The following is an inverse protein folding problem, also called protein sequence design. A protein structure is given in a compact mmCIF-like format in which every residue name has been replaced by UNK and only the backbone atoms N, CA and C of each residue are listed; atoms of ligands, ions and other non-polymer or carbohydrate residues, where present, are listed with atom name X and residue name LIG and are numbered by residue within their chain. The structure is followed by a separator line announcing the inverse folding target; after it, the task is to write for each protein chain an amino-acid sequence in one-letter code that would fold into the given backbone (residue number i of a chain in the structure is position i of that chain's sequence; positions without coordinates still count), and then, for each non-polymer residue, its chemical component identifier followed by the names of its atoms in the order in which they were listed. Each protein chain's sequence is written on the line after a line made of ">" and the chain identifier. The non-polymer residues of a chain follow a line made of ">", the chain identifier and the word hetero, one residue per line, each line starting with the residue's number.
data_IF_291135542152
#
_entry.id   IF_291135542152
#
_cell.length_a   1.000
_cell.length_b   1.000
_cell.length_c   1.000
_cell.angle_alpha   90.00
_cell.angle_beta   90.00
_cell.angle_gamma   90.00
#
_symmetry.space_group_name_H-M   'P 1'
#
loop_
_entity.id
_entity.type
_entity.pdbx_description
1 polymer ?
#
# COMPACT_ATOMS: atom_id res chain seq x y z
N UNK A 1 -5.40 -9.62 14.20
CA UNK A 1 -3.57 -9.34 13.81
C UNK A 1 -2.31 -9.91 14.01
N UNK A 2 -2.47 -11.02 15.35
CA UNK A 2 -1.58 -12.10 16.01
C UNK A 2 -1.19 -13.54 14.48
N UNK A 3 -2.69 -13.77 14.21
CA UNK A 3 -3.03 -14.83 13.93
C UNK A 3 -2.03 -14.53 12.06
N UNK A 4 -2.34 -13.21 11.67
CA UNK A 4 -2.00 -12.89 10.52
C UNK A 4 -0.54 -12.51 10.71
N UNK A 5 0.19 -12.16 11.88
CA UNK A 5 1.22 -11.85 11.49
C UNK A 5 2.37 -13.31 11.84
N UNK A 6 1.67 -14.28 12.67
CA UNK A 6 2.64 -16.06 12.65
C UNK A 6 2.08 -16.17 11.48
N UNK A 7 0.76 -16.82 10.85
CA UNK A 7 1.19 -17.12 8.98
C UNK A 7 2.34 -16.50 8.49
N UNK A 8 2.36 -14.92 8.21
CA UNK A 8 3.33 -14.15 7.21
C UNK A 8 4.79 -14.64 8.18
N UNK A 9 5.06 -15.13 9.06
CA UNK A 9 6.64 -15.16 9.12
C UNK A 9 6.71 -16.80 9.48
N UNK A 10 6.06 -17.63 9.68
CA UNK A 10 6.27 -19.02 9.52
C UNK A 10 6.67 -19.16 7.82
N UNK A 11 5.72 -18.16 6.73
CA UNK A 11 6.03 -18.34 5.60
C UNK A 11 7.58 -17.60 5.12
N UNK A 12 8.06 -16.90 6.34
CA UNK A 12 9.44 -16.40 5.87
C UNK A 12 10.62 -16.82 6.54
N UNK A 13 10.43 -18.44 7.26
CA UNK A 13 11.60 -19.22 7.67
C UNK A 13 11.66 -20.33 7.00
N UNK A 14 10.84 -20.78 5.88
CA UNK A 14 11.59 -21.42 4.51
C UNK A 14 12.28 -20.38 3.38
N UNK A 15 13.78 -20.15 3.56
CA UNK A 15 14.51 -19.44 2.83
C UNK A 15 13.88 -19.66 1.21
N UNK A 16 13.65 -19.07 0.45
CA UNK A 16 12.86 -18.79 -0.95
C UNK A 16 14.13 -18.79 -1.50
N UNK A 17 14.82 -19.96 -2.01
CA UNK A 17 15.93 -19.54 -3.40
C UNK A 17 15.10 -18.53 -4.25
N UNK A 18 16.06 -17.46 -4.98
CA UNK A 18 15.12 -16.77 -5.99
C UNK A 18 15.39 -17.37 -6.80
N UNK A 19 14.28 -17.46 -8.41
CA UNK A 19 14.61 -18.00 -9.72
C UNK A 19 15.76 -17.86 -9.97
N UNK A 20 16.96 -16.77 -10.41
CA UNK A 20 18.00 -16.91 -10.62
C UNK A 20 19.20 -16.99 -9.26
N UNK A 21 18.95 -17.55 -8.40
CA UNK A 21 20.26 -18.44 -7.35
C UNK A 21 19.78 -19.86 -8.16
N UNK A 22 18.30 -20.28 -8.32
CA UNK A 22 18.45 -21.77 -8.99
C UNK A 22 18.96 -22.62 -10.23
N UNK A 23 19.05 -21.07 -11.15
CA UNK A 23 19.16 -21.23 -12.61
C UNK A 23 20.58 -21.56 -12.57
N UNK A 24 21.20 -20.15 -11.88
CA UNK A 24 23.03 -20.43 -11.13
C UNK A 24 23.74 -21.68 -10.82
N UNK A 25 22.92 -21.93 -9.85
CA UNK A 25 22.86 -23.49 -9.53
C UNK A 25 22.90 -24.40 -10.03
N UNK A 26 21.51 -24.87 -11.51
CA UNK A 26 22.31 -25.69 -12.19
C UNK A 26 22.90 -25.38 -13.50
N UNK A 27 23.38 -24.44 -13.44
CA UNK A 27 24.77 -23.84 -14.52
C UNK A 27 26.05 -23.98 -13.38
N UNK A 28 26.24 -23.83 -12.71
CA UNK A 28 27.38 -24.21 -11.64
C UNK A 28 27.70 -26.00 -11.77
N UNK A 29 26.06 -26.65 -11.19
CA UNK A 29 26.67 -27.91 -11.19
C UNK A 29 26.50 -28.55 -12.55
N UNK A 30 26.01 -28.18 -13.84
CA UNK A 30 26.63 -28.66 -15.08
C UNK A 30 28.30 -28.55 -15.16
N UNK A 31 28.48 -27.20 -15.27
CA UNK A 31 29.79 -27.17 -15.43
C UNK A 31 30.76 -28.13 -14.25
N UNK A 32 30.51 -28.11 -13.25
CA UNK A 32 31.06 -29.17 -12.27
C UNK A 32 31.15 -30.27 -12.65
N UNK A 33 30.11 -30.79 -13.53
CA UNK A 33 29.97 -32.14 -14.13
C UNK A 33 30.82 -32.53 -15.42
N UNK A 34 31.37 -31.08 -16.29
CA UNK A 34 31.97 -31.27 -17.16
C UNK A 34 33.32 -31.49 -16.33
N UNK A 35 33.30 -30.27 -15.58
CA UNK A 35 34.85 -30.33 -15.18
C UNK A 35 35.58 -31.61 -14.37
N UNK A 36 34.70 -32.38 -13.65
CA UNK A 36 35.04 -33.54 -13.49
C UNK A 36 35.36 -34.87 -14.35
N UNK A 37 34.73 -34.79 -15.17
CA UNK A 37 34.91 -35.63 -16.20
C UNK A 37 36.31 -34.88 -17.02
N UNK A 38 36.33 -33.64 -17.20
CA UNK A 38 37.77 -33.40 -17.98
C UNK A 38 38.76 -33.68 -16.86
N UNK A 39 38.76 -33.58 -15.59
CA UNK A 39 39.77 -33.71 -14.80
C UNK A 39 39.69 -35.31 -14.41
N UNK A 40 39.46 -36.34 -14.78
CA UNK A 40 39.47 -37.78 -14.57
C UNK A 40 40.03 -37.83 -16.07
N UNK A 41 39.66 -37.86 -16.86
CA UNK A 41 40.51 -37.43 -18.53
C UNK A 41 42.13 -37.24 -18.39
N UNK A 42 42.67 -35.70 -17.80
CA UNK A 42 43.90 -35.52 -18.03
C UNK A 42 44.52 -36.10 -16.73
N UNK A 43 43.82 -36.78 -15.29
CA UNK A 43 44.68 -37.60 -14.46
C UNK A 43 44.72 -38.73 -14.74
N UNK A 44 44.16 -39.67 -15.72
CA UNK A 44 44.29 -40.72 -16.46
C UNK A 44 45.76 -41.05 -17.66
N UNK A 45 45.36 -39.67 -18.61
CA UNK A 45 46.35 -39.41 -19.29
C UNK A 45 47.87 -38.93 -18.63
N UNK A 46 47.62 -38.22 -17.68
CA UNK A 46 48.88 -37.85 -16.88
C UNK A 46 49.77 -39.68 -16.67
N UNK A 47 48.62 -40.30 -15.46
CA UNK A 47 49.25 -41.61 -15.22
C UNK A 47 49.56 -42.23 -16.71
N UNK A 48 48.92 -42.57 -17.57
CA UNK A 48 49.49 -43.16 -18.94
C UNK A 48 50.64 -42.98 -19.02
N UNK A 49 50.88 -41.64 -19.40
CA UNK A 49 51.84 -40.84 -20.48
C UNK A 49 53.09 -40.89 -19.02
N UNK A 50 53.11 -41.12 -18.17
CA UNK A 50 54.28 -41.07 -16.94
C UNK A 50 54.83 -42.62 -17.00
N UNK A 51 53.83 -43.50 -16.99
CA UNK A 51 53.83 -44.78 -16.59
C UNK A 51 54.60 -45.12 -17.97
N UNK A 52 54.50 -44.56 -19.36
CA UNK A 52 55.09 -45.12 -20.76
C UNK A 52 56.79 -44.63 -20.76
N UNK A 53 56.89 -43.10 -20.16
CA UNK A 53 58.53 -42.65 -20.18
C UNK A 53 59.08 -43.32 -19.53
N UNK A 54 58.90 -44.34 -18.49
CA UNK A 54 59.61 -45.23 -17.68
C UNK A 54 59.85 -46.22 -18.33
N UNK A 55 61.08 -47.23 -18.00
CA UNK A 55 61.47 -48.01 -18.30
C UNK A 55 60.86 -49.52 -17.68
N UNK A 56 60.63 -50.60 -17.86
CA UNK A 56 59.85 -51.52 -17.33
C UNK A 56 60.37 -52.13 -16.28
N UNK A 57 61.37 -52.23 -16.42
CA UNK A 57 62.17 -52.18 -14.87
C UNK A 57 61.86 -51.25 -13.73
N UNK A 58 62.06 -50.26 -13.97
CA UNK A 58 61.61 -49.26 -12.96
C UNK A 58 60.69 -49.07 -12.70
N UNK A 59 59.43 -49.53 -13.08
CA UNK A 59 58.19 -49.52 -12.94
C UNK A 59 57.73 -50.15 -11.06
N UNK A 60 58.45 -49.86 -10.06
CA UNK A 60 58.32 -50.25 -9.00
C UNK A 60 57.24 -49.78 -8.41
N UNK A 61 56.24 -51.07 -7.31
CA UNK A 61 55.38 -50.45 -6.95
C UNK A 61 55.72 -48.88 -5.86
N UNK A 62 56.16 -48.89 -5.67
CA UNK A 62 56.11 -47.46 -5.00
C UNK A 62 56.34 -46.02 -5.85
N UNK A 63 57.11 -46.20 -7.60
CA UNK A 63 56.76 -45.18 -8.20
C UNK A 63 55.02 -45.64 -8.85
N UNK A 64 54.79 -46.91 -9.19
CA UNK A 64 53.19 -46.16 -9.41
C UNK A 64 52.36 -45.47 -8.25
N UNK A 65 52.30 -45.94 -7.48
CA UNK A 65 51.49 -45.62 -5.98
C UNK A 65 51.95 -43.88 -5.89
N UNK A 66 53.17 -43.32 -6.49
CA UNK A 66 53.92 -41.96 -6.47
C UNK A 66 53.01 -41.14 -7.44
N UNK A 67 52.86 -42.01 -8.42
CA UNK A 67 52.52 -41.29 -10.15
C UNK A 67 50.89 -41.41 -9.76
N UNK A 68 50.25 -42.47 -8.81
CA UNK A 68 48.64 -42.69 -9.11
C UNK A 68 48.61 -41.23 -7.67
N UNK A 69 49.24 -40.97 -6.73
CA UNK A 69 49.07 -39.86 -6.05
C UNK A 69 49.05 -38.66 -6.70
N UNK A 70 50.04 -37.92 -7.25
CA UNK A 70 49.95 -37.16 -8.50
C UNK A 70 49.12 -36.56 -9.49
N UNK A 71 48.68 -38.27 -9.94
CA UNK A 71 47.66 -38.12 -10.58
C UNK A 71 45.75 -37.41 -10.00
N UNK A 72 45.88 -38.45 -8.20
CA UNK A 72 44.89 -38.03 -8.13
C UNK A 72 44.74 -36.37 -7.44
N UNK A 73 46.10 -35.94 -6.67
CA UNK A 73 46.13 -34.27 -6.68
C UNK A 73 46.04 -33.64 -8.00
N UNK A 74 46.20 -33.58 -8.62
CA UNK A 74 46.26 -33.20 -10.15
C UNK A 74 44.30 -33.25 -10.47
N UNK A 75 43.63 -34.04 -10.29
CA UNK A 75 42.56 -34.29 -10.71
C UNK A 75 41.75 -33.83 -9.60
N UNK A 76 41.97 -33.23 -8.31
CA UNK A 76 41.62 -32.76 -7.17
C UNK A 76 41.47 -31.27 -7.53
N UNK A 77 43.09 -30.74 -7.72
CA UNK A 77 43.26 -29.12 -8.40
C UNK A 77 42.56 -28.85 -9.17
N UNK A 78 42.04 -29.40 -10.41
CA UNK A 78 41.24 -29.14 -11.98
C UNK A 78 39.67 -29.28 -11.08
N UNK A 79 39.23 -30.14 -10.24
CA UNK A 79 38.02 -29.79 -10.02
C UNK A 79 37.79 -28.85 -9.57
N UNK A 80 38.72 -28.53 -8.14
CA UNK A 80 38.69 -26.94 -7.75
C UNK A 80 38.65 -25.78 -8.34
N UNK A 81 39.63 -25.79 -9.32
CA UNK A 81 39.67 -25.03 -10.05
C UNK A 81 38.01 -24.22 -11.28
N UNK A 82 37.86 -25.93 -11.68
CA UNK A 82 36.53 -25.52 -11.85
C UNK A 82 35.55 -24.81 -11.22
N UNK A 83 35.28 -25.12 -10.30
CA UNK A 83 33.48 -24.91 -9.70
C UNK A 83 33.72 -23.61 -9.13
N UNK A 84 32.54 -23.09 -10.17
CA UNK A 84 32.50 -21.41 -9.96
C UNK A 84 31.90 -20.64 -8.58
N UNK A 85 32.57 -20.97 -7.58
CA UNK A 85 32.51 -20.53 -6.36
C UNK A 85 31.64 -19.01 -6.38
N UNK A 86 32.57 -18.29 -6.91
CA UNK A 86 32.46 -17.15 -7.06
C UNK A 86 30.64 -16.58 -8.07
N UNK A 87 30.10 -17.09 -8.30
CA UNK A 87 28.72 -16.90 -8.85
C UNK A 87 27.83 -16.73 -7.71
N UNK A 88 27.48 -17.58 -6.45
CA UNK A 88 26.73 -17.63 -5.94
C UNK A 88 26.93 -16.20 -4.80
N UNK A 89 28.31 -15.93 -4.81
CA UNK A 89 28.77 -14.84 -3.87
C UNK A 89 28.63 -13.50 -4.34
N UNK A 90 28.55 -13.34 -5.90
CA UNK A 90 28.59 -12.30 -6.69
C UNK A 90 26.96 -11.68 -6.72
N UNK A 91 25.88 -13.00 -6.69
CA UNK A 91 24.68 -12.98 -6.91
C UNK A 91 24.34 -12.23 -5.56
N UNK A 92 24.76 -12.27 -4.35
CA UNK A 92 24.59 -12.70 -3.36
C UNK A 92 25.23 -10.59 -2.55
N UNK A 93 26.56 -10.04 -3.36
CA UNK A 93 26.37 -9.38 -3.32
C UNK A 93 25.70 -7.76 -3.97
N UNK A 94 25.45 -8.26 -5.32
CA UNK A 94 24.44 -7.72 -6.69
C UNK A 94 22.85 -7.19 -5.18
N UNK A 95 22.32 -8.13 -5.00
CA UNK A 95 21.40 -8.29 -4.16
C UNK A 95 21.50 -7.32 -2.96
N UNK A 96 22.89 -7.20 -2.41
CA UNK A 96 22.96 -6.20 -0.99
C UNK A 96 23.36 -5.03 -1.82
N UNK A 97 23.72 -4.54 -2.49
CA UNK A 97 23.93 -3.16 -3.14
C UNK A 97 22.64 -3.02 -3.59
N UNK A 98 21.57 -3.54 -4.29
CA UNK A 98 20.30 -3.40 -4.46
C UNK A 98 19.83 -2.77 -3.37
N UNK A 99 19.21 -3.69 -2.38
CA UNK A 99 18.87 -3.42 -1.18
C UNK A 99 19.43 -2.16 -0.88
N UNK A 100 20.46 -1.95 -0.67
CA UNK A 100 21.05 -0.87 -0.29
C UNK A 100 20.22 0.86 -0.94
N UNK A 101 20.51 0.33 -2.45
CA UNK A 101 20.00 1.25 -3.25
C UNK A 101 18.28 1.94 -2.56
N UNK A 102 17.62 0.58 -3.04
CA UNK A 102 16.26 0.53 -2.51
C UNK A 102 16.22 1.56 -0.58
N UNK A 103 16.89 0.98 0.29
CA UNK A 103 16.76 1.81 1.81
C UNK A 103 16.63 3.23 0.95
N UNK A 104 17.53 3.97 -0.08
CA UNK A 104 18.06 5.07 -0.06
C UNK A 104 16.78 5.66 -0.81
N UNK A 105 16.08 5.04 -1.12
CA UNK A 105 14.31 5.05 -1.66
C UNK A 105 13.74 5.04 -0.59
N UNK A 106 13.82 5.44 0.42
CA UNK A 106 12.62 4.49 2.06
C UNK A 106 11.70 3.77 1.33
N UNK A 107 12.43 2.20 0.77
CA UNK A 107 11.51 1.39 0.45
C UNK A 107 12.43 0.07 1.45
N UNK A 108 11.63 -0.71 2.34
CA UNK A 108 12.15 -1.47 2.95
C UNK A 108 12.24 -3.09 2.38
N UNK A 109 13.15 -3.49 2.20
CA UNK A 109 13.16 -5.15 1.32
C UNK A 109 13.19 -6.05 2.60
N UNK A 110 11.97 -6.88 2.68
CA UNK A 110 11.90 -7.62 3.73
C UNK A 110 12.74 -9.16 3.25
N UNK A 111 12.28 -9.24 2.22
CA UNK A 111 13.61 -10.78 1.49
C UNK A 111 13.76 -10.29 0.09
N UNK A 112 15.36 -10.38 0.19
CA UNK A 112 16.30 -10.23 -1.44
C UNK A 112 16.17 -10.74 -2.51
N UNK A 113 15.63 -12.21 -2.34
CA UNK A 113 14.75 -12.99 -3.22
C UNK A 113 13.95 -12.44 -3.79
N UNK A 114 13.09 -11.31 -3.54
CA UNK A 114 12.03 -10.66 -3.92
C UNK A 114 12.47 -9.90 -5.61
N UNK A 115 13.78 -9.46 -4.54
CA UNK A 115 14.15 -8.25 -6.44
C UNK A 115 14.11 -9.04 -7.28
N UNK A 116 14.62 -10.33 -7.41
CA UNK A 116 14.64 -11.65 -8.69
C UNK A 116 13.61 -11.74 -9.35
N UNK A 117 12.81 -12.19 -8.93
CA UNK A 117 11.46 -12.40 -8.76
C UNK A 117 10.93 -11.18 -9.59
N UNK A 118 10.36 -9.69 -8.94
CA UNK A 118 10.02 -8.77 -9.76
C UNK A 118 10.43 -8.57 -10.89
N UNK A 119 11.80 -8.87 -11.46
CA UNK A 119 12.06 -8.73 -12.62
C UNK A 119 11.11 -9.50 -13.84
N UNK A 120 10.50 -10.77 -13.09
CA UNK A 120 10.06 -11.31 -14.10
C UNK A 120 8.49 -11.21 -13.96
N UNK A 121 7.89 -10.13 -13.14
CA UNK A 121 6.24 -10.11 -13.10
C UNK A 121 5.80 -9.35 -14.46
N UNK A 122 4.81 -9.93 -14.64
CA UNK A 122 4.02 -9.81 -16.07
C UNK A 122 2.41 -8.79 -15.88
N UNK A 123 2.07 -9.12 -14.19
CA UNK A 123 0.90 -8.79 -13.35
C UNK A 123 1.14 -7.86 -12.18
N UNK A 124 0.85 -6.78 -12.23
CA UNK A 124 0.95 -6.54 -11.04
C UNK A 124 -0.28 -6.01 -10.00
N UNK A 125 -0.87 -6.86 -9.11
CA UNK A 125 -1.84 -6.37 -8.21
C UNK A 125 -1.63 -5.48 -7.30
N UNK A 126 -1.88 -3.82 -7.38
CA UNK A 126 -1.88 -3.01 -6.64
C UNK A 126 -3.60 -2.48 -5.90
N UNK A 127 -3.13 -2.21 -4.43
CA UNK A 127 -4.42 -1.50 -3.30
C UNK A 127 -4.18 0.26 -4.47
N UNK A 128 -5.35 0.71 -4.54
CA UNK A 128 -5.78 2.12 -4.80
C UNK A 128 -5.02 3.22 -3.72
N UNK A 129 -6.12 3.08 -2.59
CA UNK A 129 -6.19 3.91 -1.54
C UNK A 129 -4.85 3.81 -0.32
N UNK A 130 -4.27 5.01 -0.80
CA UNK A 130 -2.68 4.85 0.24
C UNK A 130 -1.53 4.61 -0.69
N UNK A 131 -1.80 3.91 -1.51
CA UNK A 131 -0.62 3.07 -2.37
C UNK A 131 -0.42 4.00 -3.54
N UNK A 132 -1.22 4.18 -4.74
CA UNK A 132 -1.21 5.02 -5.52
C UNK A 132 -2.15 6.21 -5.69
N UNK A 133 -2.65 6.67 -4.21
CA UNK A 133 -3.21 7.61 -3.70
C UNK A 133 -2.90 8.10 -2.69
N UNK A 134 -2.54 9.15 -1.55
CA UNK A 134 -1.89 9.88 -1.07
C UNK A 134 -2.50 9.00 0.61
N UNK A 135 -4.04 8.81 0.45
CA UNK A 135 -4.93 8.30 0.97
C UNK A 135 -5.79 9.07 1.92
N UNK A 136 -5.14 10.33 1.97
CA UNK A 136 -6.04 11.87 2.03
C UNK A 136 -7.09 12.00 1.63
N UNK A 137 -8.37 12.16 2.05
CA UNK A 137 -9.10 12.66 1.80
C UNK A 137 -9.77 14.58 1.29
N UNK A 138 -9.65 15.33 0.32
CA UNK A 138 -9.52 16.63 0.25
C UNK A 138 -11.07 17.04 -0.16
N UNK A 139 -11.69 18.38 0.11
CA UNK A 139 -13.03 18.00 -0.33
C UNK A 139 -13.00 19.64 -0.95
N UNK A 140 -13.22 19.26 -2.05
CA UNK A 140 -13.35 19.96 -3.51
C UNK A 140 -14.37 20.64 -3.92
N UNK A 141 -15.20 20.42 -3.89
CA UNK A 141 -16.74 20.51 -4.91
C UNK A 141 -17.96 20.39 -3.88
N UNK A 142 -19.29 21.02 -4.19
CA UNK A 142 -20.28 20.72 -3.18
C UNK A 142 -21.45 20.26 -4.68
N UNK A 143 -22.48 19.66 -3.93
CA UNK A 143 -23.49 20.01 -4.94
C UNK A 143 -24.93 20.13 -3.49
N UNK A 144 -25.56 21.74 -4.32
CA UNK A 144 -26.94 21.91 -3.35
C UNK A 144 -27.74 21.12 -3.52
N UNK A 145 -29.21 21.72 -2.97
CA UNK A 145 -30.43 21.12 -3.09
C UNK A 145 -31.11 21.48 -4.39
N UNK A 146 -30.37 22.34 -5.30
CA UNK A 146 -30.84 22.03 -6.97
C UNK A 146 -30.61 21.49 -7.72
N UNK A 147 -29.02 20.41 -6.96
CA UNK A 147 -28.70 19.80 -7.89
C UNK A 147 -27.02 20.65 -8.78
N UNK A 148 -26.99 21.99 -8.24
CA UNK A 148 -25.88 22.41 -8.93
C UNK A 148 -24.74 22.19 -7.77
N UNK A 149 -23.40 22.42 -8.68
CA UNK A 149 -22.09 22.05 -8.54
C UNK A 149 -21.65 23.99 -7.67
N UNK A 150 -21.27 23.57 -6.22
CA UNK A 150 -20.69 25.24 -5.88
C UNK A 150 -19.12 24.87 -5.25
N UNK A 151 -18.04 25.65 -5.81
CA UNK A 151 -16.84 25.71 -4.99
C UNK A 151 -16.71 26.01 -3.48
N UNK A 152 -17.70 26.33 -2.71
CA UNK A 152 -17.40 26.70 -1.44
C UNK A 152 -18.77 27.25 -0.95
N UNK A 153 -18.60 26.67 0.58
CA UNK A 153 -19.61 26.70 1.69
C UNK A 153 -19.00 27.23 2.53
N UNK A 154 -19.04 28.85 2.94
CA UNK A 154 -18.36 29.38 4.20
C UNK A 154 -19.55 29.68 4.98
N UNK A 155 -20.97 29.20 5.06
CA UNK A 155 -21.56 29.77 6.30
C UNK A 155 -21.09 29.30 7.29
N UNK A 156 -21.56 30.09 9.06
CA UNK A 156 -21.35 29.69 9.95
C UNK A 156 -22.29 28.32 10.52
N UNK A 157 -22.96 28.08 9.91
CA UNK A 157 -23.96 26.90 10.49
C UNK A 157 -23.46 25.35 9.93
N UNK A 158 -23.24 25.78 8.12
CA UNK A 158 -22.45 24.90 7.71
C UNK A 158 -21.31 24.26 8.78
N UNK A 159 -20.52 25.29 8.98
CA UNK A 159 -18.88 25.00 9.74
C UNK A 159 -19.27 24.55 10.72
N UNK A 160 -20.55 24.75 11.80
CA UNK A 160 -20.52 24.19 12.75
C UNK A 160 -20.73 22.84 13.20
N UNK A 161 -21.86 22.44 11.63
CA UNK A 161 -22.46 20.95 11.26
C UNK A 161 -21.49 20.28 11.20
N UNK A 162 -20.34 20.68 9.97
CA UNK A 162 -19.23 19.86 9.99
C UNK A 162 -17.93 19.70 11.01
N UNK A 163 -17.96 20.17 12.18
CA UNK A 163 -17.04 20.63 13.09
C UNK A 163 -17.45 19.98 14.39
N UNK A 164 -19.15 20.39 14.65
CA UNK A 164 -19.50 19.66 15.52
C UNK A 164 -20.16 18.08 15.93
N UNK A 165 -20.64 17.61 14.30
CA UNK A 165 -20.17 16.21 14.27
C UNK A 165 -19.09 15.66 13.97
N UNK A 166 -18.13 16.00 14.29
CA UNK A 166 -17.08 15.28 14.14
C UNK A 166 -15.79 14.75 15.21
N UNK A 167 -15.07 14.02 14.97
CA UNK A 167 -14.63 13.03 15.82
C UNK A 167 -12.60 13.46 15.95
N UNK A 168 -12.40 14.05 14.74
CA UNK A 168 -10.92 14.84 14.37
C UNK A 168 -10.77 15.74 15.32
N UNK A 169 -9.55 15.97 15.54
CA UNK A 169 -9.11 17.23 16.73
C UNK A 169 -7.89 18.03 16.33
N UNK A 170 -7.59 19.38 16.43
CA UNK A 170 -6.60 19.99 16.06
C UNK A 170 -5.79 19.96 17.05
N UNK A 171 -4.79 19.54 16.85
CA UNK A 171 -3.37 19.32 17.57
C UNK A 171 -2.73 20.42 17.69
N UNK A 172 -1.80 20.59 19.05
CA UNK A 172 -1.35 21.70 19.37
C UNK A 172 -0.57 23.09 18.81
N UNK A 173 0.08 21.84 17.74
CA UNK A 173 1.13 22.45 16.10
C UNK A 173 0.21 22.51 15.60
N UNK A 174 -1.07 22.70 15.35
CA UNK A 174 -2.27 23.28 14.51
C UNK A 174 -2.03 22.66 13.25
N UNK A 175 -2.09 20.85 13.86
CA UNK A 175 -2.18 19.83 12.62
C UNK A 175 -3.82 19.12 12.80
N UNK A 176 -4.19 18.73 11.86
CA UNK A 176 -5.65 17.88 12.30
C UNK A 176 -5.45 16.26 12.23
N UNK A 177 -6.14 15.83 13.42
CA UNK A 177 -5.51 14.75 13.29
C UNK A 177 -6.48 13.77 13.83
N UNK A 178 -7.03 12.33 13.21
CA UNK A 178 -7.95 11.87 13.66
C UNK A 178 -7.87 10.38 13.36
N UNK A 179 -8.56 9.23 13.14
CA UNK A 179 -8.81 8.21 12.63
C UNK A 179 -9.44 8.17 11.44
N UNK A 180 -10.23 9.14 11.19
CA UNK A 180 -11.77 8.67 10.11
C UNK A 180 -10.97 9.85 9.16
N UNK A 181 -10.81 9.57 7.83
CA UNK A 181 -10.18 10.60 6.81
C UNK A 181 -11.07 11.71 6.72
N UNK A 182 -12.77 11.06 6.27
CA UNK A 182 -13.39 11.99 5.94
C UNK A 182 -13.26 12.91 6.97
N UNK A 183 -13.40 12.84 8.42
CA UNK A 183 -13.56 14.31 9.62
C UNK A 183 -12.33 14.89 9.53
N UNK A 184 -11.11 14.35 9.45
CA UNK A 184 -10.09 15.14 9.23
C UNK A 184 -10.02 15.65 7.78
N UNK A 185 -10.55 15.40 6.73
CA UNK A 185 -11.04 16.20 5.31
C UNK A 185 -11.73 17.81 5.89
N UNK A 186 -13.17 17.29 6.69
CA UNK A 186 -13.99 18.04 7.01
C UNK A 186 -13.36 19.37 7.85
N UNK A 187 -12.59 18.78 8.90
CA UNK A 187 -11.76 19.58 10.05
C UNK A 187 -10.96 20.31 9.18
N UNK A 188 -9.77 20.03 8.31
CA UNK A 188 -9.02 21.11 7.84
C UNK A 188 -9.85 21.90 7.07
N UNK A 189 -10.95 21.17 6.20
CA UNK A 189 -11.81 22.75 4.91
C UNK A 189 -12.14 23.62 6.07
N UNK A 190 -13.20 23.11 7.08
CA UNK A 190 -13.36 24.50 8.69
C UNK A 190 -12.14 25.22 8.56
N UNK A 191 -10.45 24.91 9.07
CA UNK A 191 -9.90 25.47 9.30
C UNK A 191 -9.66 26.67 8.09
N UNK A 192 -9.65 26.16 7.14
CA UNK A 192 -9.11 27.26 6.08
C UNK A 192 -9.99 27.96 5.51
N UNK A 193 -11.54 27.75 6.34
CA UNK A 193 -12.45 28.83 6.69
C UNK A 193 -12.60 29.57 7.73
N UNK A 194 -11.54 29.70 9.00
CA UNK A 194 -10.99 30.52 9.56
C UNK A 194 -12.01 29.84 10.97
N UNK A 195 -11.95 28.58 10.72
CA UNK A 195 -12.40 27.89 11.99
C UNK A 195 -11.34 27.85 12.48
N UNK A 196 -11.40 27.65 14.40
CA UNK A 196 -10.47 27.40 15.34
C UNK A 196 -10.98 26.49 16.35
N UNK A 197 -10.28 25.79 17.52
CA UNK A 197 -10.96 25.14 18.36
C UNK A 197 -11.61 26.00 19.58
N UNK A 198 -11.18 27.23 19.89
CA UNK A 198 -11.84 28.83 20.38
C UNK A 198 -13.40 29.38 20.14
N UNK A 199 -13.21 28.59 18.83
CA UNK A 199 -14.89 29.32 18.08
C UNK A 199 -15.91 27.80 18.72
N UNK A 200 -15.20 26.49 18.84
CA UNK A 200 -15.73 25.33 19.11
C UNK A 200 -16.35 25.78 20.88
N UNK A 201 -17.81 25.10 20.93
CA UNK A 201 -18.37 25.58 22.22
C UNK A 201 -18.85 23.73 22.30
N UNK A 202 -18.18 22.52 22.58
CA UNK A 202 -18.48 22.17 22.93
C UNK A 202 -19.67 21.20 23.82
N UNK A 203 -20.34 22.04 24.22
CA UNK A 203 -20.84 22.05 25.14
C UNK A 203 -22.71 21.96 25.01
N UNK A 204 -22.28 22.65 23.68
CA UNK A 204 -23.46 22.70 22.65
C UNK A 204 -24.31 21.06 22.80
N UNK A 205 -23.28 20.13 22.48
CA UNK A 205 -23.74 19.02 21.89
C UNK A 205 -23.82 18.16 23.25
N UNK A 206 -25.30 17.36 23.00
CA UNK A 206 -25.93 16.80 23.69
C UNK A 206 -25.36 15.08 23.97
N UNK A 207 -25.26 14.63 22.49
CA UNK A 207 -24.87 13.12 22.16
C UNK A 207 -24.00 13.18 21.16
N UNK A 208 -23.00 12.59 20.74
CA UNK A 208 -22.27 12.30 19.12
C UNK A 208 -22.02 10.93 18.94
N UNK A 209 -22.92 10.40 17.92
CA UNK A 209 -22.60 8.89 17.70
C UNK A 209 -22.07 8.89 16.36
N UNK A 210 -20.54 8.45 16.61
CA UNK A 210 -19.54 8.65 15.83
C UNK A 210 -20.15 7.52 14.02
N UNK A 211 -19.07 7.46 13.76
CA UNK A 211 -19.40 6.67 12.42
C UNK A 211 -20.25 5.22 12.59
N UNK A 212 -21.26 4.85 12.33
CA UNK A 212 -21.77 3.50 12.11
C UNK A 212 -21.35 2.60 10.99
N UNK A 213 -20.45 1.41 10.39
CA UNK A 213 -20.62 1.02 9.22
C UNK A 213 -22.17 0.54 9.13
N UNK A 214 -22.91 0.18 9.42
CA UNK A 214 -24.43 -0.52 9.36
C UNK A 214 -25.16 0.46 8.74
N UNK A 215 -25.40 1.31 9.43
CA UNK A 215 -26.30 3.03 9.03
C UNK A 215 -25.71 3.70 8.41
N UNK A 216 -24.21 3.41 8.07
CA UNK A 216 -23.16 4.77 7.29
C UNK A 216 -23.53 6.16 7.63
N UNK A 217 -23.44 6.56 8.54
CA UNK A 217 -23.82 7.68 9.28
C UNK A 217 -23.09 8.05 10.68
N UNK A 218 -23.18 9.11 10.74
CA UNK A 218 -23.07 9.43 12.29
C UNK A 218 -23.52 10.80 12.21
N UNK A 219 -24.27 10.95 13.75
CA UNK A 219 -25.20 12.33 14.75
C UNK A 219 -24.47 12.55 15.28
N UNK A 220 -24.76 13.70 15.29
CA UNK A 220 -24.43 14.84 16.25
C UNK A 220 -25.90 15.70 16.71
N UNK A 221 -26.13 15.72 18.51
CA UNK A 221 -27.87 15.86 19.15
C UNK A 221 -26.84 17.46 19.60
N UNK A 222 -27.74 18.15 19.48
CA UNK A 222 -27.47 19.45 20.35
C UNK A 222 -28.52 19.62 21.05
N UNK A 223 -28.02 20.20 22.24
CA UNK A 223 -28.90 20.55 23.71
C UNK A 223 -30.09 21.48 23.50
N UNK A 224 -30.22 22.20 21.51
CA UNK A 224 -31.01 22.71 21.12
C UNK A 224 -32.39 21.91 21.01
N UNK A 225 -32.15 20.42 21.07
CA UNK A 225 -32.87 19.91 20.08
C UNK A 225 -32.53 19.28 18.40
N UNK A 226 -31.32 20.31 18.18
CA UNK A 226 -31.19 20.13 16.16
C UNK A 226 -30.64 19.02 16.55
N UNK A 227 -29.98 18.37 15.28
CA UNK A 227 -29.39 17.27 15.02
C UNK A 227 -28.62 17.56 13.43
N UNK A 228 -27.17 17.38 13.87
CA UNK A 228 -26.27 17.68 12.40
C UNK A 228 -26.40 15.67 12.41
N UNK A 229 -26.56 15.34 10.95
CA UNK A 229 -26.59 14.27 10.67
C UNK A 229 -25.69 14.19 9.32
N UNK A 230 -24.39 13.08 9.00
CA UNK A 230 -23.87 13.17 7.64
C UNK A 230 -24.10 11.63 7.48
N UNK A 231 -23.44 11.09 6.53
CA UNK A 231 -23.24 9.60 5.98
C UNK A 231 -23.43 9.73 4.46
N UNK A 232 -23.57 8.59 4.12
CA UNK A 232 -23.75 8.89 2.56
C UNK A 232 -24.67 8.96 1.94
N UNK A 233 -25.11 9.82 0.83
CA UNK A 233 -26.30 10.39 -0.06
C UNK A 233 -27.40 9.12 -0.05
N UNK A 234 -26.54 8.18 -0.40
CA UNK A 234 -27.67 7.36 -0.69
C UNK A 234 -28.56 6.54 0.19
N UNK A 235 -28.35 6.71 1.57
CA UNK A 235 -28.74 6.22 2.99
C UNK A 235 -29.96 7.53 3.49
N UNK A 236 -29.38 8.33 2.83
CA UNK A 236 -30.44 10.08 3.53
C UNK A 236 -31.32 10.23 2.58
N UNK A 237 -31.05 10.31 0.61
CA UNK A 237 -31.58 11.17 0.08
C UNK A 237 -33.27 11.16 -0.01
N UNK A 238 -33.50 9.61 0.81
CA UNK A 238 -35.02 9.18 0.40
C UNK A 238 -36.14 10.13 1.57
N UNK A 239 -35.20 10.40 2.80
CA UNK A 239 -35.84 11.34 4.23
C UNK A 239 -35.06 12.70 3.95
N UNK A 240 -34.52 13.10 3.03
CA UNK A 240 -34.53 14.80 2.74
C UNK A 240 -35.93 15.16 2.65
N UNK A 241 -36.63 16.37 3.13
CA UNK A 241 -38.19 17.27 3.23
C UNK A 241 -37.52 18.37 2.60
N UNK A 242 -36.31 18.97 2.71
CA UNK A 242 -36.31 20.42 2.31
C UNK A 242 -35.26 20.41 2.13
N UNK A 243 -34.37 21.73 1.76
CA UNK A 243 -33.17 21.82 1.16
C UNK A 243 -32.61 23.51 1.72
N UNK A 244 -31.46 24.08 2.22
CA UNK A 244 -31.00 25.30 2.01
C UNK A 244 -30.45 25.59 1.19
N UNK A 245 -30.20 27.06 0.86
CA UNK A 245 -29.82 27.49 -0.12
C UNK A 245 -28.83 28.46 -0.02
N UNK A 246 -27.64 28.68 -0.50
CA UNK A 246 -26.66 29.68 0.38
C UNK A 246 -27.09 30.60 0.93
N UNK A 247 -27.90 31.75 0.66
CA UNK A 247 -28.32 32.70 1.36
C UNK A 247 -29.46 32.25 2.42
N UNK A 248 -29.16 31.12 3.33
CA UNK A 248 -30.42 30.91 4.12
C UNK A 248 -31.68 30.74 3.86
N UNK A 249 -32.32 30.85 2.60
CA UNK A 249 -33.47 30.48 2.51
C UNK A 249 -33.78 28.84 2.79
N UNK A 250 -34.60 28.40 3.27
CA UNK A 250 -35.20 27.27 3.56
C UNK A 250 -36.45 26.85 2.24
N UNK A 251 -36.31 25.93 1.11
CA UNK A 251 -37.10 25.26 0.01
C UNK A 251 -37.65 23.88 0.64
N UNK A 252 -38.88 23.62 -0.03
CA UNK A 252 -39.39 21.92 -0.16
C UNK A 252 -37.97 21.24 -1.42
N UNK A 253 -37.86 20.20 -0.66
CA UNK A 253 -37.18 19.28 -1.48
C UNK A 253 -37.66 18.57 -2.79
N UNK A 254 -38.19 18.57 -3.76
CA UNK A 254 -39.14 18.04 -4.80
C UNK A 254 -38.13 16.84 -4.97
N UNK A 255 -39.17 16.44 -6.23
CA UNK A 255 -38.68 14.91 -6.68
C UNK A 255 -38.05 15.09 -8.07
N UNK A 256 -38.47 16.60 -8.75
CA UNK A 256 -37.32 17.05 -9.78
C UNK A 256 -36.19 17.57 -8.99
N UNK A 257 -35.90 18.14 -7.98
CA UNK A 257 -34.90 18.20 -7.38
C UNK A 257 -33.93 16.74 -6.56
N UNK A 258 -34.12 16.24 -6.17
CA UNK A 258 -33.86 14.66 -6.21
C UNK A 258 -33.56 14.32 -7.26
N UNK A 259 -33.77 14.25 -8.14
CA UNK A 259 -33.97 13.37 -9.99
C UNK A 259 -31.96 14.40 -10.03
N UNK A 260 -32.05 15.76 -9.79
CA UNK A 260 -30.80 16.84 -10.45
C UNK A 260 -29.59 16.29 -9.34
N UNK A 261 -30.13 16.17 -7.83
CA UNK A 261 -28.95 16.12 -7.33
C UNK A 261 -28.44 14.82 -7.48
N UNK A 262 -29.36 13.81 -7.94
CA UNK A 262 -28.73 12.29 -8.31
C UNK A 262 -28.35 12.15 -9.55
N UNK A 263 -28.28 13.23 -10.60
CA UNK A 263 -27.71 12.88 -11.69
C UNK A 263 -26.24 13.79 -12.06
N UNK A 264 -26.15 14.67 -10.87
CA UNK A 264 -24.99 14.56 -10.22
C UNK A 264 -24.33 14.27 -9.51
N UNK A 265 -24.62 13.43 -8.32
CA UNK A 265 -23.98 12.56 -7.80
C UNK A 265 -23.09 11.20 -8.74
N UNK A 266 -24.05 10.90 -9.35
CA UNK A 266 -23.42 10.08 -10.72
C UNK A 266 -22.28 10.31 -11.67
N UNK A 267 -22.66 11.64 -11.92
CA UNK A 267 -21.08 12.49 -12.55
C UNK A 267 -20.24 12.50 -11.33
N UNK A 268 -20.47 12.79 -10.33
CA UNK A 268 -18.63 13.22 -9.50
C UNK A 268 -18.61 11.63 -9.45
N UNK A 269 -19.72 10.90 -8.93
CA UNK A 269 -18.81 9.42 -8.35
C UNK A 269 -18.12 8.69 -9.91
N UNK A 270 -18.44 8.97 -11.41
CA UNK A 270 -17.73 8.83 -12.53
C UNK A 270 -16.53 9.25 -12.18
N UNK A 271 -16.23 10.25 -11.32
CA UNK A 271 -14.83 11.27 -11.49
C UNK A 271 -14.01 11.04 -10.45
N UNK A 272 -14.69 9.69 -10.06
CA UNK A 272 -14.03 8.83 -8.54
C UNK A 272 -14.02 9.52 -7.40
N UNK A 273 -15.27 10.55 -7.11
CA UNK A 273 -15.24 11.43 -5.76
C UNK A 273 -16.18 10.60 -5.00
N UNK A 274 -15.76 10.60 -3.53
CA UNK A 274 -16.71 10.13 -2.36
C UNK A 274 -17.55 11.19 -1.75
N UNK A 275 -18.69 10.31 -1.84
CA UNK A 275 -19.72 11.58 -1.68
C UNK A 275 -20.09 11.28 -0.30
N UNK A 276 -20.69 12.58 0.53
CA UNK A 276 -21.04 12.44 1.76
C UNK A 276 -22.06 13.56 2.25
N UNK A 277 -23.08 13.25 2.40
CA UNK A 277 -24.01 14.16 2.70
C UNK A 277 -24.36 14.86 4.14
N UNK A 278 -24.28 16.22 4.09
CA UNK A 278 -25.02 16.90 5.23
C UNK A 278 -25.86 17.33 5.66
N UNK A 279 -26.95 16.95 6.73
CA UNK A 279 -28.48 17.55 6.58
C UNK A 279 -28.54 17.96 8.01
N UNK A 280 -29.15 18.62 8.15
CA UNK A 280 -30.20 19.17 9.98
C UNK A 280 -31.47 18.21 9.59
N UNK A 281 -31.27 18.06 11.09
CA UNK A 281 -33.16 17.61 11.30
C UNK A 281 -33.79 18.64 12.57
N UNK A 282 -34.79 19.41 12.23
CA UNK A 282 -34.96 20.50 13.33
C UNK A 282 -36.98 20.74 13.15
N UNK A 283 -37.38 20.39 13.81
CA UNK A 283 -38.57 20.50 13.83
C UNK A 283 -39.03 19.54 12.87
N UNK A 284 -39.06 18.65 12.57
CA UNK A 284 -39.34 17.33 12.21
C UNK A 284 -39.69 17.25 10.91
N UNK A 285 -38.60 18.49 10.42
CA UNK A 285 -37.91 18.48 8.74
C UNK A 285 -36.30 17.80 8.52
N UNK A 286 -36.01 17.33 7.58
CA UNK A 286 -34.83 16.57 7.37
C UNK A 286 -34.37 17.61 6.24
N UNK A 287 -33.43 18.26 6.44
CA UNK A 287 -32.97 19.31 5.71
C UNK A 287 -31.69 19.06 5.18
N UNK A 288 -31.88 19.06 4.27
CA UNK A 288 -29.77 19.09 3.30
C UNK A 288 -29.38 20.20 3.09
N UNK A 289 -28.12 20.17 3.21
CA UNK A 289 -27.30 21.20 3.50
C UNK A 289 -26.15 21.73 1.88
N UNK A 290 -25.78 20.67 2.41
CA UNK A 290 -25.05 20.21 1.22
C UNK A 290 -24.51 18.51 0.72
N UNK A 291 -24.20 18.21 -0.25
CA UNK A 291 -23.81 16.80 -0.50
C UNK A 291 -22.20 17.10 -1.02
N UNK A 292 -21.31 16.95 -0.14
CA UNK A 292 -20.02 17.00 -0.38
C UNK A 292 -18.95 15.85 -1.31
N UNK A 293 -18.46 16.67 -2.35
CA UNK A 293 -17.26 15.66 -3.17
C UNK A 293 -15.96 15.86 -2.56
N UNK A 294 -15.45 14.73 -1.80
CA UNK A 294 -13.92 14.54 -1.78
C UNK A 294 -13.25 13.82 -2.89
N UNK A 295 -12.01 14.01 -2.94
CA UNK A 295 -11.22 12.94 -3.37
C UNK A 295 -10.30 12.99 -2.79
N UNK A 296 -10.02 11.61 -3.12
CA UNK A 296 -8.04 11.11 -2.94
C UNK A 296 -7.41 11.17 -4.00
N UNK A 297 -6.60 11.93 -3.69
CA UNK A 297 -5.16 12.72 -4.42
C UNK A 297 -4.26 11.61 -4.95
N UNK A 298 -3.87 12.05 -5.82
CA UNK A 298 -2.92 10.76 -6.52
C UNK A 298 -1.73 11.07 -6.39
N UNK A 299 -0.86 10.69 -5.86
CA UNK A 299 0.53 11.05 -5.79
C UNK A 299 1.68 11.24 -6.87
#
# INVERSE_FOLDING_TARGET
>A
LGKINKALTDDSEEERKDTSSLKLEVVAAGIGKIGVVAATVVGVLHMVLTLMRVSPDARTLSFILLTATEAVMLMATMVIMVVPEGLPMMNSLVQSMNTESMHKKNILVSHKAAFSDSAYMNVLFSDKTGTITEGNLSLVEFINGKGEIIDKIDNDEFIEAITLNNLSKISAEGEVIGSNNMDRALLTYAMHHGYNDANNDPDKVEDISGFDSEKKCATAKLKSGLIYWKGATENIIDKITHYVLPNGELKEFTAENRKKVEEQMLAQAKRTMKLLSIVKIVDGKTILMSVLCLRDNVR
#
